data_IF_073444978343
#
_entry.id   IF_073444978343
#
_cell.length_a   1.000
_cell.length_b   1.000
_cell.length_c   1.000
_cell.angle_alpha   90.00
_cell.angle_beta   90.00
_cell.angle_gamma   90.00
#
_symmetry.space_group_name_H-M   'P 1'
#
loop_
_entity.id
_entity.type
_entity.pdbx_description
1 polymer ?
#
# COMPACT_ATOMS: atom_id res chain seq x y z
N UNK A 1 -1.32 -7.83 20.90
CA UNK A 1 -2.85 -8.45 20.16
C UNK A 1 -2.79 -7.35 18.87
N UNK A 2 -3.76 -6.09 19.25
CA UNK A 2 -4.28 -5.10 18.57
C UNK A 2 -3.20 -4.59 17.20
N UNK A 3 -1.95 -4.15 18.12
CA UNK A 3 -1.28 -3.54 17.14
C UNK A 3 -0.76 -4.99 16.29
N UNK A 4 -0.17 -5.74 16.52
CA UNK A 4 0.47 -6.64 15.69
C UNK A 4 -0.61 -6.96 14.67
N UNK A 5 -2.06 -7.62 14.97
CA UNK A 5 -3.17 -7.67 14.04
C UNK A 5 -3.32 -6.60 13.15
N UNK A 6 -2.93 -5.22 13.30
CA UNK A 6 -3.25 -4.15 12.45
C UNK A 6 -2.21 -4.03 11.15
N UNK A 7 -1.13 -4.46 11.67
CA UNK A 7 -0.02 -4.67 10.68
C UNK A 7 0.52 -6.18 10.21
N UNK A 8 0.01 -7.07 10.18
CA UNK A 8 0.04 -8.00 10.02
C UNK A 8 -1.77 -7.96 8.67
N UNK A 9 -2.59 -7.74 8.91
CA UNK A 9 -3.31 -7.25 7.93
C UNK A 9 -3.00 -6.73 6.47
N UNK A 10 -1.88 -5.42 7.19
CA UNK A 10 -1.77 -4.46 5.84
C UNK A 10 -0.51 -4.65 5.29
N UNK A 11 0.48 -6.17 6.46
CA UNK A 11 1.43 -6.29 5.59
C UNK A 11 0.74 -7.78 4.34
N UNK A 12 -0.01 -8.41 4.78
CA UNK A 12 -0.96 -9.42 3.58
C UNK A 12 -1.35 -8.98 2.58
N UNK A 13 -1.90 -7.61 2.59
CA UNK A 13 -2.91 -6.75 1.65
C UNK A 13 -1.43 -6.32 0.57
N UNK A 14 -0.40 -5.81 1.20
CA UNK A 14 0.40 -5.20 0.13
C UNK A 14 1.21 -6.50 -0.46
N UNK A 15 1.02 -7.96 0.57
CA UNK A 15 1.48 -8.78 -0.39
C UNK A 15 0.35 -9.64 -1.42
N UNK A 16 -0.43 -8.96 -1.38
CA UNK A 16 -1.48 -9.59 -2.63
C UNK A 16 -1.70 -8.32 -3.62
N UNK A 17 -1.06 -6.98 -3.62
CA UNK A 17 -0.88 -6.10 -4.67
C UNK A 17 0.63 -6.79 -5.01
N UNK A 18 1.70 -7.18 -5.16
CA UNK A 18 2.69 -7.43 -5.46
C UNK A 18 3.11 -8.50 -7.29
N UNK A 19 2.46 -9.08 -7.26
CA UNK A 19 1.41 -9.92 -8.87
C UNK A 19 0.97 -9.02 -9.39
N UNK A 20 0.12 -7.87 -9.64
CA UNK A 20 -0.27 -6.59 -10.14
C UNK A 20 -1.03 -7.35 -11.36
N UNK A 21 -1.80 -8.50 -10.87
CA UNK A 21 -2.96 -8.91 -11.59
C UNK A 21 -3.88 -7.64 -11.51
N UNK A 22 -4.82 -7.90 -13.00
CA UNK A 22 -6.35 -7.05 -12.62
C UNK A 22 -6.58 -6.37 -11.37
N UNK A 23 -7.53 -7.45 -10.53
CA UNK A 23 -7.67 -7.05 -9.47
C UNK A 23 -6.52 -6.72 -8.32
N UNK A 24 -5.53 -7.30 -8.14
CA UNK A 24 -4.52 -6.78 -7.34
C UNK A 24 -4.34 -5.10 -7.74
N UNK A 25 -4.41 -4.30 -8.87
CA UNK A 25 -4.02 -3.25 -9.63
C UNK A 25 -5.49 -2.62 -9.18
N UNK A 26 -6.74 -3.15 -9.25
CA UNK A 26 -8.29 -2.23 -8.55
C UNK A 26 -8.42 -1.97 -7.38
N UNK A 27 -7.93 -3.60 -6.46
CA UNK A 27 -7.27 -3.35 -5.17
C UNK A 27 -6.55 -1.92 -4.64
N UNK A 28 -5.47 -1.84 -5.19
CA UNK A 28 -4.55 -0.56 -4.64
C UNK A 28 -5.33 0.73 -5.23
N UNK A 29 -5.97 0.79 -6.38
CA UNK A 29 -6.70 1.92 -6.58
C UNK A 29 -7.75 2.22 -5.79
N UNK A 30 -8.27 1.45 -5.38
CA UNK A 30 -9.74 1.54 -4.34
C UNK A 30 -9.05 2.02 -3.26
N UNK A 31 -7.85 1.26 -2.60
CA UNK A 31 -7.24 2.19 -1.24
C UNK A 31 -6.53 3.31 -1.06
N UNK A 32 -6.40 3.53 -2.34
CA UNK A 32 -5.35 4.96 -2.48
C UNK A 32 -6.68 6.11 -2.61
N UNK A 33 -7.88 5.94 -3.37
CA UNK A 33 -9.33 6.31 -3.35
C UNK A 33 -9.89 6.90 -1.61
N UNK A 34 -9.63 5.72 -1.32
CA UNK A 34 -10.08 5.80 0.53
C UNK A 34 -8.84 7.10 1.54
N UNK A 35 -8.09 6.98 0.53
CA UNK A 35 -6.72 7.69 1.69
C UNK A 35 -7.03 8.68 0.82
N UNK A 36 -7.03 9.07 -0.46
CA UNK A 36 -7.60 10.40 -0.91
C UNK A 36 -8.80 11.16 -0.44
N UNK A 37 -9.59 10.48 0.07
CA UNK A 37 -10.46 11.15 1.13
C UNK A 37 -10.10 12.00 1.98
N UNK A 38 -9.38 11.97 2.84
CA UNK A 38 -8.92 12.45 3.56
C UNK A 38 -8.62 14.47 3.51
N UNK A 39 -9.70 15.56 4.27
CA UNK A 39 -9.74 16.68 3.67
C UNK A 39 -8.64 17.20 4.29
N UNK A 40 -8.47 17.77 2.94
CA UNK A 40 -6.68 18.73 3.02
C UNK A 40 -5.48 18.33 2.31
N UNK A 41 -5.78 16.97 2.57
CA UNK A 41 -4.14 16.50 2.62
C UNK A 41 -4.08 15.04 1.92
N UNK A 42 -5.08 14.23 1.57
CA UNK A 42 -5.78 13.26 1.26
C UNK A 42 -4.64 13.20 -0.20
N UNK A 43 -4.26 13.89 -1.18
CA UNK A 43 -4.14 13.92 -2.43
C UNK A 43 -2.62 13.59 -2.17
N UNK A 44 -2.26 15.09 -1.47
CA UNK A 44 -0.37 15.20 -1.36
C UNK A 44 -0.27 13.66 -0.85
N UNK A 45 -0.72 13.29 0.14
CA UNK A 45 -0.38 11.70 1.09
C UNK A 45 -0.06 10.81 -0.42
N UNK A 46 -1.21 10.49 -1.05
CA UNK A 46 -1.27 9.90 -2.31
C UNK A 46 -0.28 9.59 -2.83
N UNK A 47 0.09 11.14 -3.59
CA UNK A 47 1.09 11.40 -3.87
C UNK A 47 2.98 11.12 -3.17
N UNK A 48 2.80 11.20 -2.03
CA UNK A 48 3.69 11.05 -1.41
C UNK A 48 4.17 9.20 -0.93
N UNK A 49 3.11 8.59 -1.03
CA UNK A 49 3.56 7.46 -0.87
C UNK A 49 3.66 6.83 -2.01
N UNK A 50 2.62 7.01 -2.92
CA UNK A 50 3.22 5.98 -3.89
C UNK A 50 4.01 6.74 -5.14
N UNK A 51 3.94 8.19 -5.22
CA UNK A 51 5.23 8.82 -5.88
C UNK A 51 4.88 9.29 -7.64
N UNK A 52 3.37 8.56 -8.24
CA UNK A 52 3.02 8.71 -9.59
C UNK A 52 1.33 9.28 -8.98
N UNK A 53 0.54 10.04 -10.29
CA UNK A 53 -0.68 10.14 -10.15
C UNK A 53 -1.29 8.37 -9.94
N UNK A 54 -0.62 7.66 -10.72
CA UNK A 54 -0.78 5.94 -11.18
C UNK A 54 -0.23 5.20 -10.49
N UNK A 55 -0.56 3.87 -10.36
CA UNK A 55 -0.05 2.66 -10.02
C UNK A 55 1.41 2.26 -10.84
N UNK A 56 2.87 2.19 -10.97
CA UNK A 56 3.57 2.20 -11.95
C UNK A 56 4.65 1.20 -11.08
N UNK A 57 5.74 0.57 -12.19
CA UNK A 57 6.83 -0.03 -11.79
C UNK A 57 7.62 0.14 -10.49
N UNK A 58 7.94 1.76 -9.99
CA UNK A 58 7.89 2.31 -9.27
C UNK A 58 7.61 2.12 -8.02
N UNK A 59 6.15 1.87 -7.87
CA UNK A 59 5.39 1.87 -6.46
C UNK A 59 4.95 0.62 -6.06
N UNK A 60 5.48 0.09 -7.18
CA UNK A 60 5.48 -1.98 -6.68
C UNK A 60 6.96 -1.95 -6.02
N UNK A 61 7.77 -1.58 -6.86
CA UNK A 61 9.34 -1.63 -6.11
C UNK A 61 9.44 -1.74 -5.02
N UNK A 62 8.65 -0.22 -4.47
CA UNK A 62 8.56 0.41 -3.17
C UNK A 62 7.67 -0.95 -1.84
N UNK A 63 6.93 -1.14 -2.43
CA UNK A 63 5.77 -2.07 -1.79
C UNK A 63 6.66 -3.58 -1.71
N UNK A 64 7.19 -4.23 -2.56
CA UNK A 64 7.82 -5.03 -2.33
C UNK A 64 9.08 -5.37 -1.21
N UNK A 65 9.83 -3.81 -1.48
CA UNK A 65 10.93 -3.84 -0.29
C UNK A 65 10.26 -3.61 0.94
N UNK A 66 9.39 -3.15 1.54
CA UNK A 66 8.39 -2.77 2.48
C UNK A 66 7.57 -3.86 2.89
N UNK A 67 7.33 -5.28 2.27
CA UNK A 67 6.44 -6.37 2.20
C UNK A 67 7.23 -7.28 2.92
N UNK A 68 8.49 -6.79 2.39
CA UNK A 68 10.07 -8.11 2.38
C UNK A 68 10.47 -7.59 3.61
N UNK A 69 10.34 -6.51 4.63
CA UNK A 69 11.23 -5.78 5.34
C UNK A 69 10.28 -5.69 6.93
N UNK A 70 8.66 -5.15 6.89
CA UNK A 70 7.73 -5.36 7.31
C UNK A 70 7.46 -6.11 8.74
N UNK A 71 7.71 -7.19 7.91
CA UNK A 71 7.77 -8.99 9.09
C UNK A 71 8.71 -8.81 10.27
N UNK A 72 9.82 -8.50 9.84
CA UNK A 72 10.98 -8.96 10.66
C UNK A 72 11.39 -7.46 11.43
N UNK A 73 10.44 -6.57 11.65
CA UNK A 73 10.73 -5.23 12.24
C UNK A 73 8.70 -5.65 13.44
N UNK A 74 8.62 -6.52 13.04
CA UNK A 74 7.11 -7.25 13.71
C UNK A 74 7.64 -8.50 14.97
N UNK A 75 8.84 -9.14 14.91
CA UNK A 75 9.06 -10.13 15.29
C UNK A 75 9.72 -9.12 16.85
#
# INVERSE_FOLDING_TARGET
GFVIYIFIVVIGFIGYVLPCTMMSYWGLTVFSNILATVPVIGLWLCYWIWGSEFINDFTLLKLHVLHVLLPFVLI
#
